data_IF_338682058451
#
_entry.id   IF_338682058451
#
_cell.length_a   1.000
_cell.length_b   1.000
_cell.length_c   1.000
_cell.angle_alpha   90.00
_cell.angle_beta   90.00
_cell.angle_gamma   90.00
#
_symmetry.space_group_name_H-M   'P 1'
#
loop_
_entity.id
_entity.type
_entity.pdbx_description
1 polymer ?
#
# COMPACT_ATOMS: atom_id res chain seq x y z
N UNK A 1 -3.67 3.30 -49.48
CA UNK A 1 -3.99 3.86 -48.52
C UNK A 1 -3.42 4.03 -47.02
N UNK A 2 -2.95 4.70 -47.13
CA UNK A 2 -2.22 4.65 -45.39
C UNK A 2 -2.63 5.28 -44.25
N UNK A 3 -3.41 5.02 -43.44
CA UNK A 3 -4.32 6.14 -42.79
C UNK A 3 -3.27 6.30 -41.78
N UNK A 4 -2.64 7.22 -41.25
CA UNK A 4 -1.97 7.96 -39.95
C UNK A 4 -2.69 8.05 -39.07
N UNK A 5 -2.74 7.07 -38.05
CA UNK A 5 -3.14 7.09 -36.80
C UNK A 5 -2.59 8.47 -36.23
N UNK A 6 -3.06 9.39 -36.20
CA UNK A 6 -2.98 10.49 -35.47
C UNK A 6 -2.48 10.76 -33.45
N UNK A 7 -1.45 11.04 -33.44
CA UNK A 7 -1.27 10.72 -32.09
C UNK A 7 -1.74 11.92 -31.02
N UNK A 8 -2.76 11.02 -30.15
CA UNK A 8 -3.49 12.22 -29.26
C UNK A 8 -2.63 11.58 -27.78
N UNK A 9 -1.96 12.91 -27.57
CA UNK A 9 -0.76 13.40 -26.76
C UNK A 9 -1.75 13.21 -25.42
N UNK A 10 -1.93 12.54 -24.69
CA UNK A 10 -2.42 12.26 -23.17
C UNK A 10 -1.37 13.22 -22.40
N UNK A 11 -1.59 14.10 -22.90
CA UNK A 11 -0.73 15.24 -21.41
C UNK A 11 -1.80 14.75 -19.98
N UNK A 12 -0.38 14.17 -18.79
CA UNK A 12 -0.97 13.76 -17.60
C UNK A 12 -1.56 15.18 -17.17
N UNK A 13 -2.80 15.10 -16.61
CA UNK A 13 -3.33 15.87 -16.11
C UNK A 13 -3.15 15.73 -14.24
N UNK A 14 -2.28 16.36 -14.05
CA UNK A 14 -1.31 16.73 -12.68
C UNK A 14 -2.01 17.95 -12.09
N UNK A 15 -2.38 18.95 -12.83
CA UNK A 15 -3.35 20.15 -12.57
C UNK A 15 -4.58 20.37 -12.07
N UNK A 16 -3.96 20.10 -10.34
CA UNK A 16 -5.02 21.14 -9.47
C UNK A 16 -4.43 19.87 -8.28
N UNK A 17 -3.26 20.09 -7.79
CA UNK A 17 -2.88 20.37 -6.66
C UNK A 17 -2.25 21.44 -5.74
N UNK A 18 -3.13 21.70 -4.82
CA UNK A 18 -2.96 22.92 -4.17
C UNK A 18 -1.45 22.99 -3.44
N UNK A 19 -1.51 24.38 -3.89
CA UNK A 19 0.06 25.00 -3.99
C UNK A 19 1.05 24.88 -2.75
N UNK A 20 2.03 24.71 -2.99
CA UNK A 20 3.39 24.93 -1.66
C UNK A 20 2.94 25.46 -1.00
N UNK A 21 2.46 24.75 0.44
CA UNK A 21 2.86 25.33 1.69
C UNK A 21 3.67 24.58 2.18
N UNK A 22 4.72 25.55 2.49
CA UNK A 22 6.22 25.37 3.46
C UNK A 22 5.55 24.15 4.94
N UNK A 23 5.28 22.67 4.84
CA UNK A 23 5.22 22.26 5.77
C UNK A 23 6.87 22.19 6.24
N UNK A 24 7.43 22.94 6.75
CA UNK A 24 8.73 22.75 7.85
C UNK A 24 8.27 21.67 8.92
N UNK A 25 7.86 20.41 7.85
CA UNK A 25 8.24 19.53 8.86
C UNK A 25 9.37 19.11 8.62
N UNK A 26 10.42 18.32 9.81
CA UNK A 26 11.77 18.28 9.71
C UNK A 26 12.21 17.20 8.30
N UNK A 27 12.81 17.77 7.75
CA UNK A 27 13.21 17.27 6.08
C UNK A 27 14.06 15.85 6.60
N UNK A 28 14.56 15.53 7.56
CA UNK A 28 14.97 14.69 8.11
C UNK A 28 14.18 13.49 8.49
N UNK A 29 12.87 13.69 8.45
CA UNK A 29 11.63 12.93 9.76
C UNK A 29 10.81 12.34 8.10
N UNK A 30 11.14 12.75 6.93
CA UNK A 30 10.26 11.92 5.78
C UNK A 30 10.72 10.42 5.46
N UNK A 31 12.03 10.17 5.69
CA UNK A 31 12.04 9.10 5.61
C UNK A 31 12.43 7.91 6.26
N UNK A 32 12.03 8.59 7.98
CA UNK A 32 12.22 7.36 8.99
C UNK A 32 11.70 6.64 8.81
N UNK A 33 10.63 6.11 8.37
CA UNK A 33 9.25 5.06 8.51
C UNK A 33 9.80 4.14 7.40
N UNK A 34 10.39 4.33 6.41
CA UNK A 34 10.83 3.77 4.70
C UNK A 34 12.32 3.33 5.50
N UNK A 35 12.76 3.74 6.10
CA UNK A 35 14.27 3.21 6.47
C UNK A 35 14.02 2.35 7.56
N UNK A 36 13.76 2.55 8.50
CA UNK A 36 13.01 1.45 9.87
C UNK A 36 12.77 0.15 8.96
N UNK A 37 11.45 0.44 7.84
CA UNK A 37 11.52 -0.86 6.93
C UNK A 37 12.08 -1.59 6.65
N UNK A 38 12.92 -0.83 5.77
CA UNK A 38 14.22 -1.60 4.93
C UNK A 38 15.27 -2.15 5.98
N UNK A 39 15.63 -1.60 6.83
CA UNK A 39 16.39 -1.96 7.86
C UNK A 39 16.30 -3.62 8.30
N UNK A 40 14.53 -3.89 8.57
CA UNK A 40 14.30 -5.13 8.71
C UNK A 40 14.83 -6.37 7.74
N UNK A 41 14.79 -5.55 6.49
CA UNK A 41 15.08 -6.31 5.31
C UNK A 41 16.59 -6.52 5.25
N UNK A 42 17.23 -5.71 5.25
CA UNK A 42 18.40 -5.70 4.70
C UNK A 42 19.58 -4.82 6.59
N UNK A 43 20.52 -5.32 6.55
CA UNK A 43 21.36 -4.54 7.41
C UNK A 43 21.96 -3.42 7.08
N UNK A 44 21.09 -2.31 6.87
CA UNK A 44 21.77 -0.79 6.60
C UNK A 44 22.66 -0.63 7.41
N UNK A 45 23.60 0.10 6.40
CA UNK A 45 24.52 1.08 7.57
C UNK A 45 24.25 2.29 7.47
N UNK A 46 24.78 2.72 8.30
CA UNK A 46 25.01 4.93 7.79
C UNK A 46 24.73 5.61 7.19
N UNK A 47 25.92 4.59 6.47
CA UNK A 47 25.94 5.86 4.77
C UNK A 47 25.11 5.22 3.95
N UNK A 48 24.32 3.81 4.37
CA UNK A 48 22.73 4.05 3.36
C UNK A 48 21.80 4.60 4.02
N UNK A 49 21.50 5.05 5.35
CA UNK A 49 20.41 5.42 5.77
C UNK A 49 21.02 6.99 5.23
N UNK A 50 21.78 7.36 5.23
CA UNK A 50 22.24 8.80 4.71
C UNK A 50 22.31 9.23 2.92
N UNK A 51 22.51 8.39 2.62
CA UNK A 51 22.10 8.15 1.53
C UNK A 51 20.56 8.64 0.75
N UNK A 52 19.40 7.77 1.70
CA UNK A 52 18.06 8.04 1.85
C UNK A 52 17.36 9.11 1.88
N UNK A 53 18.31 9.57 2.86
CA UNK A 53 17.76 11.41 3.54
C UNK A 53 18.49 12.33 2.33
N UNK A 54 19.50 11.97 1.52
CA UNK A 54 19.73 12.84 0.59
C UNK A 54 19.25 12.72 -0.47
N UNK A 55 18.13 12.03 -0.53
CA UNK A 55 17.37 11.84 -2.10
C UNK A 55 16.31 12.98 -2.47
N UNK A 56 16.37 13.72 -3.49
CA UNK A 56 15.54 14.98 -3.80
C UNK A 56 14.31 14.17 -3.77
N UNK A 57 13.26 15.06 -3.06
CA UNK A 57 11.26 14.37 -3.02
C UNK A 57 11.12 16.02 -3.06
N UNK A 58 9.93 15.99 -3.72
CA UNK A 58 8.82 16.90 -2.83
C UNK A 58 7.55 16.81 -2.26
N UNK A 59 7.35 16.87 -1.69
CA UNK A 59 5.81 16.67 -0.49
C UNK A 59 4.56 17.00 -1.01
N UNK A 60 3.78 15.96 -1.99
CA UNK A 60 2.13 15.97 -2.45
C UNK A 60 1.43 15.97 -1.35
N UNK A 61 -0.02 16.17 -1.16
CA UNK A 61 -0.94 15.78 -0.58
C UNK A 61 -1.77 15.59 -1.16
N UNK A 62 -3.02 14.79 -1.38
CA UNK A 62 -3.95 14.22 -1.81
C UNK A 62 -5.68 14.04 -1.37
N UNK A 63 -6.82 14.32 -1.65
CA UNK A 63 -7.86 14.39 -1.03
C UNK A 63 -8.02 12.59 -1.37
N UNK A 64 -8.79 11.96 -0.22
CA UNK A 64 -9.21 10.40 -0.88
C UNK A 64 -10.03 10.25 -1.77
N UNK A 65 -9.61 9.34 -2.96
CA UNK A 65 -10.34 8.97 -3.92
C UNK A 65 -9.52 9.71 -5.20
N UNK A 66 -7.93 10.03 -4.87
CA UNK A 66 -6.98 10.79 -5.94
C UNK A 66 -6.54 9.65 -6.41
N UNK A 67 -6.42 9.74 -8.10
CA UNK A 67 -5.29 8.88 -8.50
C UNK A 67 -3.81 9.99 -8.10
N UNK A 68 -2.63 8.08 -7.73
CA UNK A 68 -1.58 9.21 -8.00
C UNK A 68 -1.08 8.61 -8.83
N UNK A 69 -1.50 7.28 -9.26
CA UNK A 69 -0.96 6.73 -11.01
C UNK A 69 -1.95 5.79 -11.66
N UNK A 70 -2.08 6.30 -12.72
CA UNK A 70 -2.76 5.74 -13.83
C UNK A 70 -2.22 4.24 -14.45
N UNK A 71 -2.53 3.14 -14.62
CA UNK A 71 -2.38 2.38 -15.40
C UNK A 71 -1.95 2.28 -16.70
N UNK A 72 -0.94 2.60 -17.12
CA UNK A 72 -0.36 2.73 -18.85
C UNK A 72 0.66 3.93 -18.55
N UNK A 73 0.22 4.89 -17.50
CA UNK A 73 1.17 5.84 -17.09
C UNK A 73 3.11 6.10 -17.25
N UNK A 74 3.55 6.99 -17.58
CA UNK A 74 4.98 6.62 -17.18
C UNK A 74 5.16 6.78 -16.38
N UNK A 75 6.40 5.70 -15.81
CA UNK A 75 7.12 5.64 -14.20
C UNK A 75 7.76 7.28 -14.40
N UNK A 76 7.50 7.87 -13.55
CA UNK A 76 8.99 9.19 -13.59
C UNK A 76 9.13 9.10 -12.21
N UNK A 77 8.47 9.00 -10.96
CA UNK A 77 8.69 8.99 -9.95
C UNK A 77 8.24 7.78 -8.90
N UNK A 78 8.85 7.69 -7.52
CA UNK A 78 8.29 6.44 -6.46
C UNK A 78 7.64 7.36 -5.85
N UNK A 79 7.06 7.18 -5.39
CA UNK A 79 5.76 7.56 -3.95
C UNK A 79 6.39 7.07 -2.30
N UNK A 80 6.69 7.66 -1.93
CA UNK A 80 7.04 7.00 -0.55
C UNK A 80 5.43 7.65 0.66
N UNK A 81 5.45 6.65 0.95
CA UNK A 81 3.79 7.00 1.09
C UNK A 81 4.07 7.83 2.93
N UNK A 82 3.64 8.82 3.13
CA UNK A 82 4.23 9.58 4.38
C UNK A 82 2.85 9.74 5.36
N UNK A 83 1.90 9.99 5.18
CA UNK A 83 0.84 9.59 6.01
C UNK A 83 -0.50 9.53 5.19
N UNK A 84 -1.30 8.95 5.99
CA UNK A 84 -2.79 8.59 5.14
C UNK A 84 -2.44 6.43 4.18
N UNK A 85 -3.76 6.29 3.85
CA UNK A 85 -3.36 4.94 3.24
C UNK A 85 -3.88 4.73 1.54
N UNK A 86 -3.40 4.36 0.97
CA UNK A 86 -3.52 4.30 -0.25
C UNK A 86 -4.08 2.47 -0.73
N UNK A 87 -4.79 2.08 -2.11
CA UNK A 87 -4.25 1.06 -2.65
C UNK A 87 -4.12 0.88 -4.35
N UNK A 88 -3.49 -0.09 -4.74
CA UNK A 88 -3.34 -0.59 -5.82
C UNK A 88 -4.75 -1.57 -6.05
N UNK A 89 -4.84 -0.58 -7.23
CA UNK A 89 -6.02 -1.68 -8.05
C UNK A 89 -6.17 -1.64 -9.75
N UNK A 90 -6.43 -3.21 -10.60
CA UNK A 90 -6.74 -2.77 -11.50
C UNK A 90 -8.35 -2.93 -11.43
N UNK A 91 -8.73 -2.79 -12.91
CA UNK A 91 -10.43 -2.29 -13.55
C UNK A 91 -10.09 -2.93 -14.65
N UNK A 92 -11.36 -3.95 -14.79
CA UNK A 92 -11.75 -5.05 -16.33
C UNK A 92 -12.45 -3.31 -17.00
N UNK A 93 -12.69 -4.22 -18.35
CA UNK A 93 -12.98 -3.47 -19.39
C UNK A 93 -14.31 -3.60 -19.17
N UNK A 94 -15.13 -3.76 -18.56
CA UNK A 94 -16.53 -3.67 -17.80
C UNK A 94 -16.85 -2.84 -16.96
N UNK A 95 -15.80 -2.42 -15.94
CA UNK A 95 -15.32 -1.04 -15.27
C UNK A 95 -15.27 -1.90 -13.74
N UNK A 96 -15.27 -2.73 -13.27
CA UNK A 96 -15.46 -3.60 -12.08
C UNK A 96 -14.22 -3.39 -11.44
N UNK A 97 -13.80 -3.00 -10.36
CA UNK A 97 -12.32 -2.96 -9.25
C UNK A 97 -12.27 -3.97 -8.87
N UNK A 98 -10.96 -4.52 -8.74
CA UNK A 98 -10.24 -5.32 -7.51
C UNK A 98 -9.05 -4.58 -7.40
N UNK A 99 -8.99 -4.25 -5.88
CA UNK A 99 -8.15 -3.75 -5.10
C UNK A 99 -7.20 -5.08 -4.96
N UNK A 100 -6.17 -5.09 -5.14
CA UNK A 100 -4.94 -5.98 -5.43
C UNK A 100 -3.96 -5.75 -3.82
N UNK A 101 -3.89 -4.23 -3.12
CA UNK A 101 -3.11 -4.31 -2.09
C UNK A 101 -3.50 -3.12 -1.44
N UNK A 102 -3.62 -2.91 -0.18
CA UNK A 102 -3.23 -1.49 0.68
C UNK A 102 -2.03 -1.43 1.31
N UNK A 103 -1.33 -0.39 1.28
CA UNK A 103 -0.49 0.46 1.92
C UNK A 103 -0.39 1.48 2.23
N UNK A 104 0.15 1.54 3.63
CA UNK A 104 0.06 2.60 4.67
C UNK A 104 1.61 3.32 4.72
N UNK A 105 1.89 4.46 5.93
CA UNK A 105 3.09 4.85 6.23
C UNK A 105 4.11 3.91 6.23
N UNK A 106 5.14 4.42 5.41
CA UNK A 106 6.35 3.82 4.95
C UNK A 106 6.49 3.15 3.82
N UNK A 107 5.24 2.39 3.16
CA UNK A 107 5.55 1.71 1.96
C UNK A 107 5.69 2.92 0.88
N UNK A 108 6.66 1.72 -0.17
CA UNK A 108 6.41 2.39 -1.70
C UNK A 108 5.92 1.74 -2.23
N UNK A 109 4.65 2.44 -2.41
CA UNK A 109 3.71 1.12 -3.29
C UNK A 109 4.11 1.14 -5.01
N UNK A 110 4.94 1.62 -5.21
CA UNK A 110 5.03 2.10 -6.63
C UNK A 110 6.41 1.71 -7.25
N UNK A 111 6.98 0.89 -5.91
CA UNK A 111 8.57 0.67 -6.10
C UNK A 111 9.26 0.20 -7.55
N UNK A 112 8.63 -0.69 -8.27
CA UNK A 112 8.85 -1.38 -9.71
C UNK A 112 8.85 -0.56 -10.49
N UNK A 113 8.53 1.11 -10.19
CA UNK A 113 9.00 2.05 -11.32
C UNK A 113 10.49 2.18 -11.56
N UNK A 114 11.05 1.82 -10.58
CA UNK A 114 12.41 1.79 -10.50
C UNK A 114 13.40 1.08 -11.74
N UNK A 115 12.39 -0.02 -12.53
CA UNK A 115 12.49 -0.96 -13.26
C UNK A 115 11.98 -0.87 -14.27
N UNK A 116 10.71 -0.37 -14.20
CA UNK A 116 9.67 -0.90 -15.16
C UNK A 116 9.07 0.96 -15.64
N UNK A 117 8.89 0.81 -17.02
CA UNK A 117 8.93 2.17 -17.99
C UNK A 117 7.01 2.34 -17.48
N UNK A 118 6.54 2.08 -17.26
CA UNK A 118 4.97 2.35 -17.00
C UNK A 118 4.13 1.28 -15.70
N UNK A 119 3.22 1.95 -15.23
CA UNK A 119 2.66 1.69 -14.30
C UNK A 119 1.70 0.45 -15.13
N UNK A 120 1.68 -0.58 -14.19
CA UNK A 120 0.73 -1.81 -14.98
C UNK A 120 -0.73 -1.90 -14.18
N UNK A 121 -0.51 -0.62 -13.12
CA UNK A 121 -2.33 -0.75 -12.08
C UNK A 121 -2.16 0.43 -11.96
N UNK A 122 -3.49 0.75 -11.60
CA UNK A 122 -3.70 2.26 -10.76
C UNK A 122 -3.38 1.90 -9.06
N UNK A 123 -2.64 3.52 -8.65
CA UNK A 123 -2.57 3.42 -7.58
C UNK A 123 -3.56 5.17 -7.06
N UNK A 124 -4.36 4.80 -5.83
CA UNK A 124 -5.65 5.58 -5.15
C UNK A 124 -5.44 5.86 -3.79
N UNK A 125 -5.71 6.53 -3.43
CA UNK A 125 -5.79 7.02 -2.02
C UNK A 125 -6.94 6.92 -1.71
N UNK A 126 -7.48 6.26 -0.05
CA UNK A 126 -8.35 5.75 0.31
C UNK A 126 -8.82 6.79 1.21
N UNK A 127 -7.63 7.33 2.35
CA UNK A 127 -8.07 8.77 3.14
C UNK A 127 -7.36 9.84 2.71
N UNK A 128 -7.14 10.92 3.26
CA UNK A 128 -6.12 11.83 3.21
C UNK A 128 -4.90 11.42 2.97
N UNK A 129 -4.06 11.80 2.32
CA UNK A 129 -2.59 11.21 1.95
C UNK A 129 -1.36 11.84 1.66
N UNK A 130 -0.37 12.24 2.52
CA UNK A 130 0.88 13.03 1.79
C UNK A 130 1.86 11.70 1.03
N UNK A 131 2.66 12.59 0.60
CA UNK A 131 3.97 11.43 0.05
C UNK A 131 5.10 12.62 -0.15
N UNK A 132 6.19 11.71 0.13
CA UNK A 132 7.44 12.53 -0.94
C UNK A 132 7.69 11.19 -1.88
N UNK A 133 7.58 11.98 -2.96
CA UNK A 133 8.13 11.65 -5.09
C UNK A 133 9.57 11.72 -4.73
N UNK A 134 10.13 10.95 -4.91
CA UNK A 134 11.41 10.61 -4.96
C UNK A 134 11.36 9.93 -6.81
N UNK A 135 12.59 11.40 -7.63
CA UNK A 135 12.67 11.05 -9.22
C UNK A 135 12.93 9.01 -8.88
N UNK A 136 12.61 8.28 -9.88
CA UNK A 136 12.62 7.08 -9.78
C UNK A 136 14.46 6.90 -10.21
N UNK A 137 14.89 7.66 -11.57
CA UNK A 137 16.44 7.55 -11.57
C UNK A 137 17.45 7.78 -10.27
N UNK A 138 16.56 8.94 -9.42
CA UNK A 138 17.89 9.15 -8.17
C UNK A 138 17.84 8.12 -7.45
N UNK A 139 16.45 7.57 -7.02
CA UNK A 139 16.49 6.36 -6.03
C UNK A 139 17.49 5.37 -6.76
N UNK A 140 17.02 5.04 -8.29
CA UNK A 140 17.83 3.64 -8.95
C UNK A 140 18.98 4.07 -8.87
N UNK A 141 19.48 5.46 -8.92
CA UNK A 141 21.20 5.75 -9.23
C UNK A 141 21.94 5.23 -7.23
N UNK A 142 21.31 5.73 -6.78
CA UNK A 142 21.63 5.28 -4.88
C UNK A 142 21.50 4.28 -4.82
N UNK A 143 20.41 3.58 -5.73
CA UNK A 143 20.44 2.06 -5.15
C UNK A 143 21.52 1.07 -5.50
N UNK A 144 22.27 1.87 -7.31
CA UNK A 144 22.92 0.65 -7.66
C UNK A 144 24.74 1.45 -6.88
N UNK A 145 24.50 2.51 -6.08
CA UNK A 145 25.95 2.58 -5.62
C UNK A 145 26.05 1.74 -4.15
N UNK A 146 24.68 1.80 -3.66
CA UNK A 146 24.52 0.98 -2.28
C UNK A 146 23.94 -0.56 -2.29
N UNK A 147 25.15 -1.61 -2.53
CA UNK A 147 23.94 -2.58 -2.44
C UNK A 147 22.99 -3.43 -1.82
N UNK A 148 23.78 -3.06 -0.28
CA UNK A 148 22.49 -3.20 1.06
C UNK A 148 21.41 -2.75 0.73
N UNK A 149 20.73 -1.53 0.29
CA UNK A 149 20.03 -1.16 -0.05
C UNK A 149 18.99 -1.07 -0.93
N UNK A 150 19.89 -1.42 -1.90
CA UNK A 150 19.62 -2.54 -3.01
C UNK A 150 19.18 -3.61 -2.77
N UNK A 151 19.28 -4.77 -1.84
CA UNK A 151 18.92 -6.01 -1.38
C UNK A 151 17.80 -5.82 -0.47
N UNK A 152 17.75 -4.39 0.24
CA UNK A 152 16.32 -4.48 1.00
C UNK A 152 15.18 -4.25 0.23
N UNK A 153 15.45 -3.11 -0.95
CA UNK A 153 14.61 -2.73 -1.84
C UNK A 153 13.65 -3.74 -2.95
N UNK A 154 15.11 -4.65 -3.18
CA UNK A 154 14.46 -6.00 -3.98
C UNK A 154 13.82 -7.03 -2.84
N UNK A 155 14.28 -6.86 -1.76
CA UNK A 155 13.63 -7.97 -0.53
C UNK A 155 12.07 -7.25 -0.82
N UNK A 156 11.68 -6.21 0.03
CA UNK A 156 10.47 -5.22 0.12
C UNK A 156 9.47 -5.45 -1.36
N UNK A 157 10.01 -5.49 -2.94
CA UNK A 157 9.14 -6.19 -3.80
C UNK A 157 9.18 -7.66 -3.83
N UNK A 158 10.21 -8.09 -3.30
CA UNK A 158 9.30 -9.84 -3.03
C UNK A 158 8.30 -10.04 -2.20
N UNK A 159 8.09 -9.80 -1.16
CA UNK A 159 7.60 -9.69 0.29
C UNK A 159 6.06 -8.90 -0.35
N UNK A 160 6.02 -7.87 -1.37
CA UNK A 160 5.03 -7.33 -1.94
C UNK A 160 3.91 -8.59 -2.53
N UNK A 161 5.41 -9.24 -3.72
CA UNK A 161 4.83 -10.12 -4.43
C UNK A 161 4.23 -11.30 -3.26
N UNK A 162 4.96 -11.72 -2.34
CA UNK A 162 4.68 -12.92 -1.52
C UNK A 162 3.23 -12.66 -0.83
N UNK A 163 2.86 -11.39 -0.75
CA UNK A 163 1.31 -10.97 0.06
C UNK A 163 0.41 -10.97 -1.27
N UNK A 164 0.92 -10.49 -2.55
CA UNK A 164 0.13 -11.03 -3.54
C UNK A 164 -0.82 -12.51 -3.79
N UNK A 165 0.46 -13.19 -3.67
CA UNK A 165 0.07 -14.66 -3.87
C UNK A 165 -1.01 -15.32 -3.32
N UNK A 166 -0.38 -14.66 -1.76
CA UNK A 166 -1.69 -14.53 -0.51
C UNK A 166 -2.64 -13.93 -0.78
N UNK A 167 -2.95 -12.91 -1.40
CA UNK A 167 -4.72 -12.28 -1.84
C UNK A 167 -4.94 -13.27 -2.49
N UNK A 168 -4.45 -13.90 -3.96
CA UNK A 168 -4.72 -14.48 -5.18
C UNK A 168 -5.72 -15.90 -4.43
N UNK A 169 -4.48 -16.34 -3.13
CA UNK A 169 -5.58 -17.37 -2.35
C UNK A 169 -6.94 -17.28 -1.79
N UNK A 170 -6.57 -16.38 -1.18
CA UNK A 170 -7.90 -15.05 -0.42
C UNK A 170 -8.79 -15.86 -1.02
N UNK A 171 -9.06 -14.63 -2.33
CA UNK A 171 -10.55 -14.30 -3.18
C UNK A 171 -10.57 -15.47 -4.14
N UNK A 172 -9.25 -16.38 -4.43
CA UNK A 172 -9.70 -17.87 -4.96
C UNK A 172 -10.02 -19.22 -4.03
N UNK A 173 -9.70 -19.16 -2.72
CA UNK A 173 -9.83 -20.26 -1.79
C UNK A 173 -11.08 -19.98 -0.61
N UNK A 174 -10.98 -18.64 -0.22
CA UNK A 174 -11.29 -18.84 1.55
C UNK A 174 -12.79 -18.47 1.50
N UNK A 175 -13.54 -19.01 2.29
CA UNK A 175 -15.08 -18.32 2.31
C UNK A 175 -15.14 -17.05 3.02
N UNK A 176 -16.14 -16.41 2.92
CA UNK A 176 -16.51 -15.00 2.52
C UNK A 176 -15.63 -14.46 3.94
N UNK A 177 -16.49 -15.03 5.02
CA UNK A 177 -16.01 -14.81 5.67
C UNK A 177 -14.11 -14.91 6.61
N UNK A 178 -13.76 -15.51 6.42
CA UNK A 178 -12.29 -15.63 6.45
C UNK A 178 -11.74 -14.81 5.56
N UNK A 179 -11.97 -14.63 4.78
CA UNK A 179 -11.61 -13.89 3.71
C UNK A 179 -11.16 -12.28 3.87
N UNK A 180 -12.26 -11.97 4.61
CA UNK A 180 -12.91 -10.23 5.09
C UNK A 180 -12.11 -10.78 6.97
N UNK A 181 -11.44 -11.60 7.46
CA UNK A 181 -11.01 -12.12 8.50
C UNK A 181 -9.49 -11.55 8.21
N UNK A 182 -9.30 -12.47 7.46
CA UNK A 182 -7.63 -12.84 6.70
C UNK A 182 -7.21 -11.25 6.28
N UNK A 183 -8.23 -10.47 5.53
CA UNK A 183 -7.53 -9.32 5.26
C UNK A 183 -7.48 -8.28 6.45
N UNK A 184 -8.44 -8.13 7.71
CA UNK A 184 -7.82 -7.62 8.86
C UNK A 184 -7.28 -8.15 9.44
N UNK A 185 -6.70 -9.34 9.53
CA UNK A 185 -5.15 -9.71 10.47
C UNK A 185 -4.08 -9.49 9.68
N UNK A 186 -3.96 -9.42 8.21
CA UNK A 186 -3.03 -8.54 7.37
C UNK A 186 -2.61 -7.30 7.61
N UNK A 187 -3.85 -6.99 7.45
CA UNK A 187 -3.76 -5.01 7.68
C UNK A 187 -3.56 -4.69 8.96
N UNK A 188 -4.17 -5.43 10.43
CA UNK A 188 -3.50 -4.89 11.72
C UNK A 188 -2.18 -5.35 11.96
N UNK A 189 -2.07 -6.63 11.50
CA UNK A 189 -0.31 -6.92 11.68
C UNK A 189 0.93 -6.08 11.02
N UNK A 190 0.54 -5.25 9.64
CA UNK A 190 1.17 -4.86 9.07
C UNK A 190 1.39 -2.93 9.59
N UNK A 191 -0.02 -2.62 9.99
CA UNK A 191 -0.11 -1.64 10.98
C UNK A 191 0.95 -1.31 12.09
N UNK A 192 1.25 -2.51 12.49
CA UNK A 192 1.57 -2.73 13.91
C UNK A 192 3.22 -2.47 13.72
N UNK A 193 3.70 -3.30 12.57
CA UNK A 193 4.76 -3.32 11.62
C UNK A 193 5.64 -1.82 11.71
N UNK A 194 4.37 -0.91 10.93
CA UNK A 194 4.88 0.29 10.17
C UNK A 194 4.60 1.11 11.84
N UNK A 195 4.74 0.59 13.11
CA UNK A 195 4.45 1.71 14.06
C UNK A 195 3.64 2.28 14.25
N UNK A 196 2.29 1.81 13.55
CA UNK A 196 0.56 2.65 13.42
C UNK A 196 -0.18 2.33 14.40
N UNK A 197 0.60 1.63 15.64
CA UNK A 197 -0.27 1.25 16.75
C UNK A 197 -0.58 -0.12 16.98
N UNK A 198 -0.87 -0.74 18.03
CA UNK A 198 -1.28 -2.21 18.21
C UNK A 198 -2.09 -3.10 17.03
N UNK A 199 -2.28 -4.32 17.46
CA UNK A 199 -2.93 -4.81 16.04
C UNK A 199 -4.45 -5.20 16.57
N UNK A 200 -4.13 -5.25 17.75
CA UNK A 200 -5.89 -5.75 18.43
C UNK A 200 -6.87 -4.62 17.99
N UNK A 201 -6.28 -3.15 18.13
CA UNK A 201 -7.27 -2.30 18.06
C UNK A 201 -6.55 -0.76 17.15
N UNK A 202 -7.85 -1.01 16.01
CA UNK A 202 -7.90 0.17 14.82
C UNK A 202 -8.39 0.67 14.13
N UNK A 203 -8.64 2.16 13.56
CA UNK A 203 -9.51 2.64 12.75
C UNK A 203 -8.93 1.63 11.07
N UNK A 204 -10.88 1.42 10.72
CA UNK A 204 -10.59 0.70 9.64
C UNK A 204 -10.80 2.03 8.61
N UNK A 205 -9.77 2.02 7.77
CA UNK A 205 -9.68 3.31 6.90
C UNK A 205 -10.67 3.08 5.37
N UNK A 206 -10.45 2.22 5.11
CA UNK A 206 -11.18 1.07 3.81
C UNK A 206 -13.05 1.51 4.22
N UNK A 207 -13.64 2.09 2.91
CA UNK A 207 -14.72 1.72 2.92
C UNK A 207 -15.62 0.51 2.70
N UNK A 208 -16.42 -0.15 3.20
CA UNK A 208 -17.31 -1.37 2.72
C UNK A 208 -17.39 -1.73 1.20
N UNK A 209 -17.52 -1.21 0.14
CA UNK A 209 -17.17 -0.71 -1.03
C UNK A 209 -15.83 -1.28 -1.29
N UNK A 210 -14.61 -0.71 -0.69
CA UNK A 210 -13.65 -0.99 -0.89
C UNK A 210 -12.90 -2.47 -0.46
N UNK A 211 -13.75 -2.52 0.72
CA UNK A 211 -13.45 -3.68 1.04
C UNK A 211 -14.10 -4.71 0.55
N UNK A 212 -15.23 -4.80 0.10
CA UNK A 212 -15.67 -5.50 -1.18
C UNK A 212 -14.96 -5.79 -2.57
N UNK A 213 -14.28 -4.71 -2.60
CA UNK A 213 -13.38 -4.40 -4.17
C UNK A 213 -11.96 -5.75 -3.80
N UNK A 214 -11.49 -5.65 -2.71
CA UNK A 214 -10.69 -6.40 -2.21
C UNK A 214 -10.87 -7.60 -1.95
N UNK A 215 -11.97 -8.04 -1.73
CA UNK A 215 -12.58 -9.73 -1.39
C UNK A 215 -13.04 -9.99 -2.15
N UNK A 216 -13.62 -9.38 -3.75
CA UNK A 216 -14.42 -10.15 -4.31
C UNK A 216 -15.67 -10.44 -4.03
N UNK A 217 -16.22 -9.75 -3.24
CA UNK A 217 -17.41 -9.75 -2.76
C UNK A 217 -18.32 -8.23 -2.88
N UNK A 218 -19.54 -8.49 -2.53
CA UNK A 218 -20.39 -7.38 -1.93
C UNK A 218 -20.60 -6.63 -0.99
N UNK A 219 -20.53 -5.15 -1.43
CA UNK A 219 -21.02 -4.53 0.46
C UNK A 219 -22.05 -4.69 1.41
N UNK A 220 -23.07 -5.09 0.53
CA UNK A 220 -24.08 -5.92 1.29
C UNK A 220 -23.25 -7.00 2.36
N UNK A 221 -22.56 -7.78 1.08
CA UNK A 221 -21.70 -9.46 1.60
C UNK A 221 -21.03 -9.07 2.83
N UNK A 222 -19.72 -8.26 2.99
CA UNK A 222 -19.37 -7.95 3.51
C UNK A 222 -19.70 -7.10 4.62
N UNK A 223 -20.78 -6.50 4.67
CA UNK A 223 -21.59 -5.93 5.96
C UNK A 223 -21.92 -6.86 6.50
N UNK A 224 -22.45 -8.51 6.25
CA UNK A 224 -23.36 -9.15 7.16
C UNK A 224 -21.67 -9.98 7.63
N UNK A 225 -20.82 -10.76 7.06
CA UNK A 225 -19.73 -11.22 7.74
C UNK A 225 -18.91 -10.02 8.53
N UNK A 226 -19.17 -9.13 8.53
CA UNK A 226 -18.20 -8.11 9.68
C UNK A 226 -19.47 -8.28 11.24
N UNK A 227 -20.71 -8.39 10.78
CA UNK A 227 -21.83 -8.29 11.69
C UNK A 227 -21.53 -9.97 12.15
N UNK A 228 -21.53 -10.97 11.27
CA UNK A 228 -21.24 -12.20 11.97
C UNK A 228 -20.00 -12.42 13.00
N UNK A 229 -18.80 -11.86 12.10
CA UNK A 229 -17.50 -12.07 13.23
C UNK A 229 -17.85 -11.20 14.45
N UNK A 230 -18.58 -10.06 14.62
CA UNK A 230 -19.37 -9.41 15.83
C UNK A 230 -19.71 -10.43 16.73
N UNK A 231 -20.84 -10.91 16.28
CA UNK A 231 -21.99 -11.88 16.50
C UNK A 231 -21.17 -12.76 17.13
N UNK A 232 -19.70 -13.65 16.92
CA UNK A 232 -19.04 -14.90 17.07
C UNK A 232 -18.35 -14.21 18.32
N UNK A 233 -18.34 -12.72 18.30
CA UNK A 233 -17.10 -12.30 19.62
C UNK A 233 -15.62 -12.56 19.30
N UNK A 234 -15.67 -11.89 17.94
CA UNK A 234 -14.05 -12.36 17.81
C UNK A 234 -13.80 -11.12 17.41
N UNK A 235 -14.49 -10.14 17.09
CA UNK A 235 -14.45 -8.93 16.61
C UNK A 235 -15.45 -8.00 17.80
N UNK A 236 -14.98 -6.67 17.92
CA UNK A 236 -15.95 -5.78 18.35
C UNK A 236 -15.98 -4.75 17.53
N UNK A 237 -16.99 -4.12 16.51
CA UNK A 237 -17.20 -2.59 16.03
C UNK A 237 -17.92 -1.43 16.27
N UNK A 238 -17.34 -0.30 15.96
CA UNK A 238 -18.07 0.83 16.42
C UNK A 238 -17.74 1.70 15.36
N UNK A 239 -18.19 1.72 14.38
CA UNK A 239 -18.24 2.56 13.35
C UNK A 239 -16.85 1.97 12.27
N UNK A 240 -16.07 2.63 11.89
CA UNK A 240 -14.88 1.94 11.42
C UNK A 240 -14.09 1.73 12.65
N UNK A 241 -14.16 1.94 13.60
CA UNK A 241 -13.28 0.84 15.20
C UNK A 241 -13.79 -0.16 15.17
N UNK A 242 -12.27 -0.63 14.80
CA UNK A 242 -12.36 -2.35 15.11
C UNK A 242 -11.19 -2.83 16.05
N UNK A 243 -11.71 -3.55 16.72
CA UNK A 243 -11.11 -4.27 18.18
C UNK A 243 -11.24 -5.87 17.75
N UNK A 244 -10.46 -6.66 17.66
CA UNK A 244 -9.85 -7.73 17.90
C UNK A 244 -10.15 -8.56 19.22
N UNK A 245 -10.85 -8.69 19.85
CA UNK A 245 -11.02 -9.40 21.39
C UNK A 245 -10.08 -10.46 21.72
N UNK A 246 -9.68 -11.56 20.62
CA UNK A 246 -8.80 -12.53 20.69
C UNK A 246 -7.94 -12.31 19.52
N UNK A 247 -6.89 -12.17 19.36
CA UNK A 247 -5.88 -12.47 18.05
C UNK A 247 -5.98 -14.28 17.69
N UNK A 248 -6.04 -14.97 18.66
CA UNK A 248 -5.62 -16.30 17.85
C UNK A 248 -6.57 -16.95 17.72
N UNK A 249 -7.69 -16.40 17.86
CA UNK A 249 -9.13 -16.65 17.50
C UNK A 249 -9.54 -16.39 16.07
N UNK A 250 -9.15 -15.19 16.09
CA UNK A 250 -8.99 -14.31 14.79
C UNK A 250 -8.29 -14.52 14.06
N UNK A 251 -6.81 -15.29 14.29
CA UNK A 251 -6.35 -15.82 13.49
C UNK A 251 -6.64 -17.18 12.69
N UNK A 252 -7.21 -18.01 13.41
CA UNK A 252 -7.93 -19.52 13.33
C UNK A 252 -8.93 -18.97 12.07
N UNK A 253 -9.91 -18.18 12.47
CA UNK A 253 -11.18 -17.84 11.81
C UNK A 253 -10.67 -17.45 10.14
N UNK A 254 -9.62 -16.52 10.25
CA UNK A 254 -8.77 -16.13 9.24
C UNK A 254 -8.17 -16.62 8.39
N UNK A 255 -7.85 -18.15 9.21
CA UNK A 255 -6.55 -18.86 7.77
C UNK A 255 -5.69 -17.99 7.90
N UNK A 256 -5.28 -17.43 9.02
CA UNK A 256 -3.71 -16.28 8.97
C UNK A 256 -2.56 -16.66 9.35
N UNK A 257 -1.50 -16.99 9.21
CA UNK A 257 -0.59 -17.19 9.18
C UNK A 257 0.55 -15.60 8.71
N UNK A 258 1.08 -15.33 9.61
CA UNK A 258 2.18 -14.19 9.19
C UNK A 258 3.78 -14.72 8.35
N UNK A 259 3.43 -15.51 8.18
CA UNK A 259 4.63 -16.32 7.91
C UNK A 259 5.02 -15.69 5.91
N UNK A 260 4.08 -15.51 5.38
CA UNK A 260 4.51 -15.08 4.08
C UNK A 260 4.54 -13.57 3.98
N UNK A 261 4.91 -12.72 5.11
CA UNK A 261 4.96 -10.93 5.67
C UNK A 261 6.67 -11.07 6.05
N UNK A 262 7.24 -12.73 5.39
CA UNK A 262 8.52 -12.54 5.94
C UNK A 262 9.24 -11.60 7.06
N UNK A 263 8.87 -12.12 7.87
CA UNK A 263 9.45 -10.88 8.66
C UNK A 263 10.39 -11.81 9.95
N UNK A 264 11.36 -11.21 10.30
CA UNK A 264 12.41 -11.43 10.81
C UNK A 264 11.79 -11.79 12.17
N UNK A 265 12.02 -12.83 12.68
CA UNK A 265 11.60 -13.65 14.19
C UNK A 265 12.23 -12.88 15.16
#
# INVERSE_FOLDING_TARGET
>A
MLETYTDFGFYCFIDRLVDEENMTANDNDAFTRVIHKLERLAPLEQADRDAIRALPFRIKTAPPNHYLVKEGAAATDCCVLLTGYVCRHKTTSSGDRQIVSFHMPGDIPDLQHLLLSRADHNLETITEATFALVPAEDLRRVAQQRPLLAEALWRDTLIDASIFREWVLNVGRRDAKSRIAHMLCEFAARREKAGLGPPERFNLPMTQEQIADATGLTSVHVNRMLFELAADGVIVRDKRQVEITDWSRMCRVADFNAAYLHEAA
#
